data_IF_381200154374
#
_entry.id   IF_381200154374
#
_cell.length_a   1.000
_cell.length_b   1.000
_cell.length_c   1.000
_cell.angle_alpha   90.00
_cell.angle_beta   90.00
_cell.angle_gamma   90.00
#
_symmetry.space_group_name_H-M   'P 1'
#
loop_
_entity.id
_entity.type
_entity.pdbx_description
1 polymer ?
#
# COMPACT_ATOMS: atom_id res chain seq x y z
N UNK A 1 4.70 7.84 -13.37
CA UNK A 1 5.23 7.31 -12.06
C UNK A 1 6.66 6.96 -12.26
N UNK A 2 7.76 6.96 -11.59
CA UNK A 2 9.23 6.60 -11.65
C UNK A 2 9.33 5.86 -10.27
N UNK A 3 10.07 4.99 -10.59
CA UNK A 3 10.34 4.15 -9.35
C UNK A 3 12.05 3.97 -9.66
N UNK A 4 12.73 4.10 -8.27
CA UNK A 4 14.26 4.35 -8.18
C UNK A 4 14.50 2.99 -7.50
N UNK A 5 15.25 2.18 -7.73
CA UNK A 5 16.22 0.90 -6.39
C UNK A 5 17.00 1.52 -6.05
N UNK A 6 17.17 1.41 -4.40
CA UNK A 6 17.91 1.87 -3.80
C UNK A 6 18.57 0.49 -2.92
N UNK A 7 19.70 1.07 -2.09
CA UNK A 7 20.37 -0.16 -1.29
C UNK A 7 20.79 -1.61 -1.94
N UNK A 8 21.16 -1.37 -2.77
CA UNK A 8 21.10 -2.94 -3.74
C UNK A 8 22.37 -3.81 -3.55
N UNK A 9 22.24 -4.66 -2.94
CA UNK A 9 23.54 -5.45 -2.75
C UNK A 9 23.25 -6.88 -3.45
N UNK A 10 24.02 -7.74 -3.90
CA UNK A 10 24.33 -8.49 -4.72
C UNK A 10 24.72 -9.27 -3.87
N UNK A 11 24.15 -10.45 -3.45
CA UNK A 11 25.01 -12.11 -3.16
C UNK A 11 25.04 -12.80 -4.53
N UNK A 12 26.37 -12.84 -4.71
CA UNK A 12 26.95 -14.41 -5.56
C UNK A 12 27.29 -15.52 -5.07
N UNK A 13 27.04 -16.10 -3.99
CA UNK A 13 27.11 -17.47 -3.55
C UNK A 13 25.73 -17.75 -4.12
N UNK A 14 24.65 -17.37 -3.81
CA UNK A 14 23.01 -17.15 -4.05
C UNK A 14 22.28 -16.64 -5.23
N UNK A 15 23.49 -16.50 -5.83
CA UNK A 15 22.93 -15.61 -7.16
C UNK A 15 21.52 -14.82 -7.48
N UNK A 16 21.39 -14.08 -6.44
CA UNK A 16 20.73 -12.98 -5.97
C UNK A 16 20.65 -11.79 -5.86
N UNK A 17 19.80 -10.82 -5.93
CA UNK A 17 19.86 -9.44 -5.86
C UNK A 17 18.99 -8.87 -4.92
N UNK A 18 18.98 -8.17 -3.23
CA UNK A 18 18.22 -7.42 -2.49
C UNK A 18 18.47 -5.74 -2.87
N UNK A 19 17.17 -5.43 -2.64
CA UNK A 19 16.82 -4.07 -3.02
C UNK A 19 15.88 -3.46 -2.38
N UNK A 20 15.41 -1.98 -1.71
CA UNK A 20 14.44 -1.55 -1.89
C UNK A 20 13.77 -0.91 -3.10
N UNK A 21 12.72 -0.10 -3.15
CA UNK A 21 11.93 0.75 -4.01
C UNK A 21 11.94 1.84 -4.04
N UNK A 22 12.28 3.06 -4.15
CA UNK A 22 11.37 4.74 -3.84
C UNK A 22 10.51 4.92 -5.20
N UNK A 23 9.03 4.82 -5.00
CA UNK A 23 7.92 5.54 -6.27
C UNK A 23 8.24 6.68 -6.11
N UNK A 24 7.75 7.71 -7.25
CA UNK A 24 7.67 9.07 -7.11
C UNK A 24 6.56 9.27 -8.04
N UNK A 25 5.86 9.94 -8.27
CA UNK A 25 3.92 10.31 -8.63
C UNK A 25 4.51 11.50 -8.99
N UNK A 26 3.89 12.01 -10.24
CA UNK A 26 3.76 13.65 -10.68
C UNK A 26 3.12 13.65 -11.59
N UNK A 27 1.97 14.26 -11.10
CA UNK A 27 0.69 14.61 -12.15
C UNK A 27 1.28 15.38 -13.60
N UNK A 28 -0.08 14.85 -14.38
CA UNK A 28 0.02 15.13 -15.77
C UNK A 28 -1.27 15.48 -16.53
N UNK A 29 -1.24 16.98 -15.64
CA UNK A 29 -2.47 17.52 -16.77
C UNK A 29 -3.04 17.48 -18.17
N UNK A 30 -1.99 17.09 -19.49
CA UNK A 30 -2.24 16.81 -20.43
C UNK A 30 -2.95 15.17 -20.76
N UNK A 31 -2.64 14.45 -19.92
CA UNK A 31 -2.67 13.19 -19.79
C UNK A 31 -4.30 12.94 -19.21
N UNK A 32 -4.99 14.08 -18.14
CA UNK A 32 -5.83 14.16 -17.28
C UNK A 32 -6.88 14.95 -18.09
N UNK A 33 -8.28 14.25 -17.46
CA UNK A 33 -9.86 14.90 -17.90
C UNK A 33 -9.69 15.68 -16.75
N UNK A 34 -9.34 16.46 -15.86
CA UNK A 34 -9.65 17.29 -14.71
C UNK A 34 -8.59 17.92 -13.99
N UNK A 35 -8.10 18.50 -12.97
CA UNK A 35 -7.81 18.71 -12.10
C UNK A 35 -7.10 17.97 -11.06
N UNK A 36 -6.55 18.49 -10.08
CA UNK A 36 -6.21 17.94 -9.39
C UNK A 36 -6.91 19.13 -8.04
N UNK A 37 -7.49 19.75 -8.19
CA UNK A 37 -8.60 21.38 -7.83
C UNK A 37 -9.79 20.65 -7.66
N UNK A 38 -10.18 19.48 -8.04
CA UNK A 38 -11.00 19.23 -9.17
C UNK A 38 -12.36 18.37 -7.99
N UNK A 39 -13.13 18.62 -7.06
CA UNK A 39 -14.12 18.77 -6.34
C UNK A 39 -14.79 17.55 -6.66
N UNK A 40 -14.46 15.66 -5.67
CA UNK A 40 -15.42 14.82 -5.93
C UNK A 40 -15.93 14.39 -4.18
N UNK A 41 -17.21 14.18 -4.72
CA UNK A 41 -17.71 14.07 -3.64
C UNK A 41 -17.78 12.12 -3.42
N UNK A 42 -17.45 11.93 -2.16
CA UNK A 42 -16.85 10.36 -1.78
C UNK A 42 -17.22 9.79 -0.54
N UNK A 43 -17.24 8.25 -0.62
CA UNK A 43 -17.61 8.14 1.09
C UNK A 43 -16.72 8.49 1.83
N UNK A 44 -16.82 8.56 3.27
CA UNK A 44 -15.87 8.98 4.68
C UNK A 44 -15.31 7.26 4.41
N UNK A 45 -14.20 7.34 3.84
CA UNK A 45 -13.61 5.76 4.51
C UNK A 45 -13.10 5.55 6.09
N UNK A 46 -12.79 6.45 6.33
CA UNK A 46 -12.71 6.78 7.96
C UNK A 46 -13.42 6.89 8.62
N UNK A 47 -14.93 6.97 8.68
CA UNK A 47 -15.82 7.28 9.27
C UNK A 47 -16.80 5.66 9.53
N UNK A 48 -16.24 4.93 7.62
CA UNK A 48 -16.56 3.55 7.58
C UNK A 48 -16.29 2.74 8.35
N UNK A 49 -14.99 2.92 8.26
CA UNK A 49 -13.57 2.11 8.89
C UNK A 49 -14.22 2.06 10.48
N UNK A 50 -14.18 3.62 10.95
CA UNK A 50 -14.30 3.67 12.63
C UNK A 50 -15.90 2.50 12.80
N UNK A 51 -16.64 3.06 12.09
CA UNK A 51 -17.79 2.45 12.58
C UNK A 51 -17.72 0.72 12.25
N UNK A 52 -17.01 0.40 11.38
CA UNK A 52 -16.80 -1.57 11.37
C UNK A 52 -16.26 -1.86 12.37
N UNK A 53 -14.66 -1.24 13.06
CA UNK A 53 -13.98 -1.33 14.07
C UNK A 53 -14.93 -1.50 15.34
N UNK A 54 -15.76 -0.49 15.48
CA UNK A 54 -16.74 -0.73 16.85
C UNK A 54 -17.96 -1.58 17.03
N UNK A 55 -18.32 -2.42 16.20
CA UNK A 55 -18.90 -3.89 16.50
C UNK A 55 -18.54 -4.29 17.46
N UNK A 56 -17.56 -4.34 18.05
CA UNK A 56 -17.38 -4.99 19.26
C UNK A 56 -17.33 -3.94 20.36
N UNK A 57 -17.42 -3.16 20.04
CA UNK A 57 -17.16 -1.53 21.42
C UNK A 57 -18.28 -1.72 22.01
N UNK A 58 -18.02 -1.34 23.68
CA UNK A 58 -18.80 -1.39 24.62
C UNK A 58 -20.23 -0.23 24.55
N UNK A 59 -21.45 -0.02 24.64
CA UNK A 59 -22.70 0.55 24.62
C UNK A 59 -21.87 2.08 24.28
N UNK A 60 -20.88 2.52 25.93
CA UNK A 60 -20.69 4.02 25.62
C UNK A 60 -19.68 4.59 24.43
N UNK A 61 -19.00 3.78 24.52
CA UNK A 61 -17.83 3.85 23.26
C UNK A 61 -18.28 4.34 22.12
N UNK A 62 -19.65 3.05 21.59
CA UNK A 62 -20.37 2.86 20.62
C UNK A 62 -21.16 4.19 20.51
N UNK A 63 -21.74 4.41 21.04
CA UNK A 63 -22.43 5.94 21.28
C UNK A 63 -21.92 6.59 21.31
N UNK A 64 -20.77 7.23 21.95
CA UNK A 64 -19.48 8.35 21.90
C UNK A 64 -19.09 8.32 20.78
N UNK A 65 -18.58 7.29 19.49
CA UNK A 65 -18.60 7.04 17.79
C UNK A 65 -19.51 7.99 16.98
N UNK A 66 -20.76 7.30 17.09
CA UNK A 66 -21.89 7.62 16.86
C UNK A 66 -22.20 9.01 16.90
N UNK A 67 -22.00 9.91 18.50
CA UNK A 67 -22.40 11.20 18.37
C UNK A 67 -21.36 12.22 17.16
N UNK A 68 -20.13 11.43 17.75
CA UNK A 68 -18.99 12.03 16.70
C UNK A 68 -19.21 12.14 15.53
N UNK A 69 -19.38 10.92 14.69
CA UNK A 69 -19.64 10.85 13.17
C UNK A 69 -20.99 12.14 13.07
N UNK A 70 -21.56 11.68 13.80
CA UNK A 70 -22.95 12.69 13.64
C UNK A 70 -22.97 13.97 13.69
N UNK A 71 -21.94 14.59 14.46
CA UNK A 71 -21.75 15.91 14.71
C UNK A 71 -20.90 16.85 14.00
N UNK A 72 -19.45 15.92 13.66
CA UNK A 72 -18.50 16.32 13.02
C UNK A 72 -17.78 15.25 11.67
N UNK A 73 -18.52 14.34 11.22
CA UNK A 73 -18.21 14.05 10.19
C UNK A 73 -19.76 13.74 9.05
N UNK A 74 -19.32 13.02 8.17
CA UNK A 74 -20.53 12.32 7.30
C UNK A 74 -20.58 11.24 6.41
N UNK A 75 -20.99 10.29 6.16
CA UNK A 75 -20.80 8.61 5.15
C UNK A 75 -20.70 9.73 4.03
N UNK A 76 -20.76 10.67 3.78
CA UNK A 76 -20.17 11.12 2.12
C UNK A 76 -19.28 12.47 2.55
N UNK A 77 -18.36 12.90 1.98
CA UNK A 77 -17.19 13.94 2.10
C UNK A 77 -17.47 14.71 0.71
N UNK A 78 -17.08 15.78 0.63
CA UNK A 78 -16.52 16.43 -0.52
C UNK A 78 -15.23 17.32 -0.40
N UNK A 79 -14.12 16.35 -1.22
CA UNK A 79 -12.73 16.97 -1.11
C UNK A 79 -11.77 17.33 -2.43
N UNK A 80 -10.91 17.74 -2.82
CA UNK A 80 -10.60 17.89 -3.79
C UNK A 80 -10.02 16.87 -4.70
N UNK A 81 -9.33 16.17 -5.57
CA UNK A 81 -8.33 14.89 -6.15
C UNK A 81 -7.23 15.09 -5.04
N UNK A 82 -6.41 15.97 -4.89
CA UNK A 82 -5.32 16.59 -4.27
C UNK A 82 -5.19 15.88 -2.94
N UNK A 83 -6.35 16.40 -2.22
CA UNK A 83 -6.90 15.96 -0.90
C UNK A 83 -7.17 14.24 -0.88
N UNK A 84 -7.72 13.95 -1.66
CA UNK A 84 -8.06 12.68 -1.33
C UNK A 84 -6.83 11.57 -2.21
N UNK A 85 -6.22 11.86 -2.46
CA UNK A 85 -4.93 11.39 -3.08
C UNK A 85 -3.33 11.32 -2.30
N UNK A 86 -3.33 12.78 -2.46
CA UNK A 86 -1.82 13.07 -2.09
C UNK A 86 -1.75 13.88 -0.87
N UNK A 87 -2.16 14.45 -0.76
CA UNK A 87 -1.63 15.95 0.57
C UNK A 87 -2.65 15.53 1.89
N UNK A 88 -3.34 14.48 1.42
CA UNK A 88 -4.45 13.65 2.68
C UNK A 88 -5.22 15.13 3.02
N UNK A 89 -6.23 14.73 3.82
CA UNK A 89 -7.17 15.93 4.96
C UNK A 89 -7.10 15.42 6.41
N UNK A 90 -7.87 16.34 6.68
CA UNK A 90 -7.68 16.25 8.64
C UNK A 90 -8.94 15.63 8.49
N UNK A 91 -9.22 14.49 10.25
CA UNK A 91 -9.74 13.78 9.67
C UNK A 91 -10.32 13.91 11.69
N UNK A 92 -11.74 14.13 11.87
CA UNK A 92 -12.10 14.39 13.58
C UNK A 92 -11.66 13.05 14.28
N UNK A 93 -11.93 11.53 13.57
CA UNK A 93 -12.04 10.27 13.99
C UNK A 93 -10.47 10.43 14.06
N UNK A 94 -9.48 10.71 13.48
CA UNK A 94 -8.04 10.51 13.91
C UNK A 94 -7.84 10.72 15.05
N UNK A 95 -8.08 11.87 15.31
CA UNK A 95 -7.80 12.61 17.33
C UNK A 95 -8.74 11.78 18.20
N UNK A 96 -9.97 11.22 17.70
CA UNK A 96 -10.65 10.45 18.67
C UNK A 96 -10.23 9.34 19.04
N UNK A 97 -8.98 8.42 18.02
CA UNK A 97 -8.62 7.27 17.48
C UNK A 97 -7.29 7.72 18.37
N UNK A 98 -6.66 8.43 18.37
CA UNK A 98 -5.77 8.76 19.77
C UNK A 98 -5.53 8.85 21.26
N UNK A 99 -6.98 8.86 21.22
CA UNK A 99 -7.05 8.79 22.64
C UNK A 99 -7.52 7.06 23.38
N UNK A 100 -7.32 6.26 22.09
CA UNK A 100 -7.67 4.95 22.47
C UNK A 100 -6.07 4.52 22.86
N UNK A 101 -5.94 3.50 23.64
CA UNK A 101 -4.61 2.72 23.53
C UNK A 101 -4.72 1.70 22.72
N UNK A 102 -3.64 2.00 21.40
CA UNK A 102 -3.45 0.81 20.33
C UNK A 102 -2.40 0.92 19.75
N UNK A 103 -1.46 -0.26 20.15
CA UNK A 103 -0.11 -0.65 18.88
C UNK A 103 -0.51 0.32 17.69
N UNK A 104 -1.61 0.11 16.61
CA UNK A 104 -1.85 0.45 15.65
C UNK A 104 -1.44 1.57 15.19
N UNK A 105 -0.77 2.45 14.12
CA UNK A 105 -0.23 3.89 14.10
C UNK A 105 -1.75 4.41 13.39
N UNK A 106 -1.85 5.90 13.83
CA UNK A 106 -2.44 6.47 13.71
C UNK A 106 -2.63 7.03 12.77
N UNK A 107 -2.72 7.55 11.44
CA UNK A 107 -1.85 9.12 10.71
C UNK A 107 -2.36 10.27 11.28
N UNK A 108 -2.03 11.30 11.00
CA UNK A 108 -2.76 12.78 10.80
C UNK A 108 -3.61 13.17 9.97
N UNK A 109 -3.64 12.76 8.68
CA UNK A 109 -5.16 12.92 7.69
C UNK A 109 -4.77 11.60 6.84
N UNK A 110 -5.54 11.55 6.36
CA UNK A 110 -6.39 10.72 5.43
C UNK A 110 -6.31 11.20 4.23
N UNK A 111 -5.87 10.00 3.42
CA UNK A 111 -5.42 10.35 2.06
C UNK A 111 -5.12 8.59 1.50
N UNK A 112 -5.60 8.08 0.20
CA UNK A 112 -4.78 6.99 -0.41
C UNK A 112 -3.63 6.75 -0.57
N UNK A 113 -3.09 7.76 -0.86
CA UNK A 113 -1.48 7.98 -1.27
C UNK A 113 -0.55 8.83 -0.51
N UNK A 114 -1.45 9.41 0.65
CA UNK A 114 -0.70 10.18 1.62
C UNK A 114 0.58 9.66 2.33
N UNK A 115 1.62 10.27 1.98
CA UNK A 115 2.99 10.21 2.22
C UNK A 115 3.61 8.72 0.94
N UNK A 116 2.86 8.56 0.36
CA UNK A 116 4.07 7.62 -0.67
C UNK A 116 4.47 8.24 -1.70
N UNK A 117 5.04 9.47 -1.60
CA UNK A 117 5.46 10.03 -2.73
C UNK A 117 7.36 10.44 -2.37
N UNK A 118 7.84 9.28 -2.90
CA UNK A 118 9.34 9.58 -2.48
C UNK A 118 9.56 8.82 -1.55
N UNK A 119 9.01 8.14 -0.85
CA UNK A 119 8.89 7.22 0.27
C UNK A 119 9.52 6.01 -0.08
N UNK A 120 10.72 5.51 0.85
CA UNK A 120 11.07 3.67 0.61
C UNK A 120 10.68 3.52 2.54
N UNK A 121 9.54 2.22 1.88
CA UNK A 121 9.35 1.67 3.31
C UNK A 121 9.84 0.89 3.59
N UNK A 122 11.36 0.68 3.88
CA UNK A 122 12.17 -0.11 4.09
C UNK A 122 11.98 -1.55 3.26
N UNK A 123 11.15 -2.17 2.62
CA UNK A 123 10.98 -3.11 1.82
C UNK A 123 11.81 -2.98 0.88
N UNK A 124 12.25 -4.72 1.56
CA UNK A 124 13.23 -5.29 0.79
C UNK A 124 12.74 -6.69 -0.36
N UNK A 125 13.17 -6.64 -1.44
CA UNK A 125 12.76 -7.61 -2.57
C UNK A 125 13.94 -8.25 -2.81
N UNK A 126 14.15 -9.30 -2.81
CA UNK A 126 15.55 -10.78 -2.87
C UNK A 126 14.72 -10.92 -4.03
N UNK A 127 15.27 -11.08 -4.96
CA UNK A 127 15.20 -11.25 -6.69
C UNK A 127 16.57 -12.21 -7.16
N UNK A 128 16.01 -13.42 -8.17
CA UNK A 128 16.89 -14.24 -8.74
C UNK A 128 17.99 -12.99 -9.62
N UNK A 129 19.30 -13.31 -9.88
CA UNK A 129 19.76 -12.65 -11.03
C UNK A 129 20.01 -13.34 -12.22
N UNK A 130 19.55 -14.52 -12.21
CA UNK A 130 19.43 -15.22 -13.37
C UNK A 130 21.06 -15.90 -13.76
N UNK A 131 21.66 -15.59 -12.85
CA UNK A 131 23.34 -16.23 -12.92
C UNK A 131 22.68 -17.57 -12.18
N UNK A 132 24.03 -18.83 -12.63
CA UNK A 132 23.90 -19.72 -12.75
C UNK A 132 22.62 -20.81 -13.64
N UNK A 133 21.55 -20.22 -13.61
CA UNK A 133 20.21 -20.63 -14.03
C UNK A 133 19.71 -19.07 -14.64
N UNK A 134 19.53 -19.26 -16.01
CA UNK A 134 19.08 -17.85 -16.80
C UNK A 134 17.25 -18.32 -16.11
N UNK A 135 16.60 -19.17 -15.73
CA UNK A 135 15.42 -19.64 -15.22
C UNK A 135 14.79 -18.83 -14.34
N UNK A 136 15.99 -18.41 -13.72
CA UNK A 136 15.81 -17.46 -11.97
C UNK A 136 15.80 -16.00 -12.28
N UNK A 137 15.97 -15.75 -13.76
CA UNK A 137 15.63 -14.48 -13.89
C UNK A 137 14.54 -13.08 -13.53
N UNK A 138 14.43 -12.69 -12.19
CA UNK A 138 13.47 -11.98 -11.83
C UNK A 138 12.32 -12.63 -11.23
N UNK A 139 12.93 -13.62 -10.76
CA UNK A 139 12.10 -14.21 -9.84
C UNK A 139 12.04 -13.55 -8.29
N UNK A 140 10.97 -13.28 -7.90
CA UNK A 140 11.30 -12.92 -6.03
C UNK A 140 10.86 -13.95 -5.52
N UNK A 141 12.21 -13.92 -4.59
CA UNK A 141 12.44 -15.07 -3.38
C UNK A 141 11.70 -14.77 -2.28
N UNK A 142 12.21 -13.48 -2.02
CA UNK A 142 11.98 -12.92 -0.58
C UNK A 142 11.45 -11.62 -0.67
N UNK A 143 9.99 -10.99 -0.01
CA UNK A 143 9.74 -9.75 0.33
C UNK A 143 10.08 -9.73 1.97
N UNK A 144 10.50 -8.55 2.29
CA UNK A 144 10.98 -7.91 3.94
C UNK A 144 11.71 -8.86 4.46
N UNK A 145 12.88 -9.89 3.93
CA UNK A 145 13.43 -11.02 3.77
C UNK A 145 12.95 -12.16 4.61
N UNK A 146 11.40 -12.38 4.17
CA UNK A 146 10.65 -13.67 4.29
C UNK A 146 9.54 -14.42 3.42
N UNK A 147 9.72 -15.71 2.89
CA UNK A 147 9.31 -16.58 1.69
C UNK A 147 7.68 -16.37 1.86
N UNK A 148 6.98 -15.93 3.03
CA UNK A 148 5.32 -15.66 2.79
C UNK A 148 5.06 -14.34 3.31
N UNK A 149 4.09 -13.69 3.13
CA UNK A 149 3.53 -12.56 3.31
C UNK A 149 2.78 -12.96 5.15
N UNK A 150 2.42 -13.82 5.88
CA UNK A 150 1.75 -13.40 7.03
C UNK A 150 0.23 -13.59 6.82
N UNK A 151 0.11 -12.88 5.51
CA UNK A 151 -1.42 -12.52 5.80
C UNK A 151 -2.71 -13.21 5.40
N UNK A 152 -2.14 -15.09 4.47
CA UNK A 152 -2.87 -15.48 4.15
C UNK A 152 -2.36 -16.77 4.49
N UNK A 153 -2.88 -18.08 4.86
CA UNK A 153 -2.60 -19.55 5.28
C UNK A 153 -2.42 -20.11 4.29
N UNK A 154 -1.43 -20.90 4.14
CA UNK A 154 -0.94 -22.03 3.22
C UNK A 154 -0.02 -21.29 2.05
N UNK A 155 -0.24 -21.91 1.07
CA UNK A 155 -0.17 -21.50 -0.37
C UNK A 155 -0.81 -19.85 -1.02
N UNK A 156 -1.61 -19.68 -0.24
CA UNK A 156 -1.93 -17.90 0.00
C UNK A 156 -0.96 -17.06 0.14
N UNK A 157 -0.37 -17.45 1.13
CA UNK A 157 0.71 -16.41 1.88
C UNK A 157 1.91 -16.39 1.21
N UNK A 158 2.37 -17.62 0.10
CA UNK A 158 3.48 -17.78 -0.21
C UNK A 158 3.42 -16.67 -1.60
N UNK A 159 5.03 -16.24 -1.11
CA UNK A 159 5.89 -15.57 -2.38
C UNK A 159 6.22 -16.10 -3.68
N UNK A 160 5.74 -15.58 -4.69
CA UNK A 160 5.75 -16.66 -6.06
C UNK A 160 5.65 -15.52 -6.96
N UNK A 161 6.56 -15.80 -8.17
CA UNK A 161 6.22 -14.88 -9.54
C UNK A 161 7.64 -14.23 -9.07
N UNK A 162 7.08 -12.82 -10.42
CA UNK A 162 8.10 -11.65 -10.54
C UNK A 162 7.44 -10.45 -10.21
N UNK A 163 7.87 -9.30 -9.89
CA UNK A 163 7.31 -7.91 -9.69
C UNK A 163 6.66 -7.42 -10.90
N UNK A 164 6.65 -8.18 -12.15
CA UNK A 164 6.20 -7.38 -13.44
C UNK A 164 7.17 -6.75 -14.14
N UNK A 165 8.40 -6.79 -13.58
CA UNK A 165 9.02 -6.19 -14.73
C UNK A 165 10.34 -7.32 -15.68
N UNK A 166 10.27 -8.34 -14.71
CA UNK A 166 11.27 -9.36 -15.86
C UNK A 166 10.94 -10.62 -15.39
N UNK A 167 10.86 -11.19 -16.75
CA UNK A 167 10.90 -12.50 -16.65
C UNK A 167 11.68 -13.46 -17.34
N UNK A 168 12.00 -15.00 -17.19
CA UNK A 168 12.53 -15.70 -17.85
C UNK A 168 12.53 -15.78 -19.38
N UNK A 169 13.92 -15.93 -19.98
CA UNK A 169 13.10 -16.33 -21.38
C UNK A 169 12.49 -17.42 -21.79
N UNK A 170 12.17 -17.36 -23.06
CA UNK A 170 11.67 -18.76 -23.50
C UNK A 170 10.01 -19.30 -22.48
N UNK A 171 9.26 -17.98 -21.94
CA UNK A 171 8.03 -18.76 -21.37
C UNK A 171 6.97 -19.11 -22.16
N UNK A 172 6.44 -20.04 -21.82
CA UNK A 172 4.97 -20.70 -22.53
C UNK A 172 4.21 -19.63 -22.21
N UNK A 173 3.21 -20.14 -23.16
CA UNK A 173 1.68 -19.11 -23.38
C UNK A 173 0.94 -19.70 -22.80
N UNK A 174 0.97 -20.12 -21.21
CA UNK A 174 0.15 -20.54 -20.35
C UNK A 174 -0.20 -19.68 -19.01
N UNK A 175 0.85 -19.47 -18.31
CA UNK A 175 0.69 -18.49 -17.52
C UNK A 175 1.80 -18.03 -16.55
N UNK A 176 1.23 -16.40 -16.31
CA UNK A 176 2.39 -15.78 -15.50
C UNK A 176 1.99 -15.40 -14.20
N UNK A 177 2.64 -15.69 -12.98
CA UNK A 177 2.61 -15.20 -12.15
C UNK A 177 3.66 -13.90 -11.33
N UNK A 178 2.98 -13.39 -10.74
CA UNK A 178 3.32 -11.91 -10.08
C UNK A 178 3.51 -11.56 -9.02
N UNK A 179 3.97 -11.04 -8.07
CA UNK A 179 3.36 -10.42 -6.92
C UNK A 179 3.33 -9.28 -7.50
N UNK A 180 2.23 -8.67 -6.30
CA UNK A 180 1.80 -7.18 -6.36
C UNK A 180 1.83 -6.42 -4.82
N UNK A 181 3.15 -5.89 -4.16
CA UNK A 181 3.16 -5.69 -2.84
C UNK A 181 1.73 -4.67 -2.34
N UNK A 182 1.13 -4.17 -3.60
CA UNK A 182 -0.01 -3.14 -3.15
C UNK A 182 -1.55 -3.98 -2.70
N UNK A 183 -1.94 -5.08 -3.15
CA UNK A 183 -3.12 -5.36 -2.87
C UNK A 183 -3.07 -5.93 -1.89
N UNK A 184 -2.49 -6.43 -0.71
CA UNK A 184 -2.75 -7.47 0.32
C UNK A 184 -2.22 -6.61 1.53
#
# INVERSE_FOLDING_TARGET
KRIEKENITFDTENHTVTFTERGYYHFDPELSNGSLDDNITSLSVPSVMAAHKSVDWGYFMTKSLSYTIGKHSSITHVKTARELLFEGHEEPLFTLASYFPSDEYVPDKFGWLYEFNGTNNDDTFTMGTGDGDIENIGKLWKFRGEEETGYYDGDCGRIKGSLGHMWPPKLKKDNITMFIESIC
#
